data_IF_635871499260
#
_entry.id   IF_635871499260
#
_cell.length_a   1.000
_cell.length_b   1.000
_cell.length_c   1.000
_cell.angle_alpha   90.00
_cell.angle_beta   90.00
_cell.angle_gamma   90.00
#
_symmetry.space_group_name_H-M   'P 1'
#
loop_
_entity.id
_entity.type
_entity.pdbx_description
1 polymer ?
#
# COMPACT_ATOMS: atom_id res chain seq x y z
N UNK A 1 0.94 -46.52 -4.02
CA UNK A 1 2.06 -46.68 -3.39
C UNK A 1 1.50 -46.07 -2.07
N UNK A 2 1.18 -45.89 -0.57
CA UNK A 2 0.73 -45.18 0.64
C UNK A 2 -0.04 -43.74 0.42
N UNK A 3 -1.45 -43.53 0.90
CA UNK A 3 -1.62 -42.52 1.61
C UNK A 3 -1.10 -42.39 2.68
N UNK A 4 -0.46 -41.50 3.49
CA UNK A 4 -0.07 -41.28 4.97
C UNK A 4 -0.28 -39.82 5.33
N UNK A 5 -1.87 -39.32 5.47
CA UNK A 5 -2.05 -38.43 6.88
C UNK A 5 -1.67 -38.66 7.94
N UNK A 6 -1.00 -37.07 8.19
CA UNK A 6 0.06 -36.86 9.83
C UNK A 6 -1.47 -36.75 11.12
N UNK A 7 -1.56 -37.78 11.46
CA UNK A 7 -2.95 -37.63 12.40
C UNK A 7 -2.18 -36.88 13.59
N UNK A 8 -3.11 -35.97 13.64
CA UNK A 8 -3.51 -34.74 14.32
C UNK A 8 -4.21 -35.88 15.30
N UNK A 9 -3.92 -36.06 16.88
CA UNK A 9 -4.52 -36.17 18.10
C UNK A 9 -5.19 -35.33 18.40
N UNK A 10 -5.88 -34.93 18.23
CA UNK A 10 -6.90 -33.73 18.85
C UNK A 10 -6.83 -34.48 20.04
N UNK A 11 -6.00 -33.61 20.73
CA UNK A 11 -6.16 -33.69 22.82
C UNK A 11 -7.33 -33.24 23.07
N UNK A 12 -8.43 -33.94 23.16
CA UNK A 12 -9.72 -33.22 23.72
C UNK A 12 -9.54 -33.16 25.05
N UNK A 13 -9.36 -31.85 25.53
CA UNK A 13 -9.09 -31.19 26.74
C UNK A 13 -10.48 -31.44 27.48
N UNK A 14 -10.71 -32.24 28.05
CA UNK A 14 -12.25 -32.00 28.53
C UNK A 14 -12.13 -30.85 29.32
N UNK A 15 -13.47 -29.60 28.99
CA UNK A 15 -13.84 -28.37 29.69
C UNK A 15 -13.47 -28.69 31.51
N UNK A 16 -13.36 -28.87 32.14
CA UNK A 16 -13.14 -28.93 33.80
C UNK A 16 -13.94 -27.33 33.67
N UNK A 17 -14.51 -27.64 33.40
CA UNK A 17 -15.44 -26.17 34.47
C UNK A 17 -15.43 -26.20 36.08
N UNK A 18 -14.29 -25.76 36.44
CA UNK A 18 -13.98 -25.17 37.38
C UNK A 18 -13.64 -23.90 38.27
N UNK A 19 -15.39 -23.55 38.41
CA UNK A 19 -15.10 -22.42 38.78
C UNK A 19 -14.29 -22.22 40.31
N UNK A 20 -13.27 -21.34 40.17
CA UNK A 20 -12.43 -21.33 41.31
C UNK A 20 -13.15 -20.43 42.14
N UNK A 21 -13.56 -20.97 43.16
CA UNK A 21 -13.84 -20.08 44.62
C UNK A 21 -13.43 -19.89 45.59
N UNK A 22 -12.46 -18.56 46.12
CA UNK A 22 -12.04 -17.88 46.88
C UNK A 22 -12.62 -17.93 47.86
N UNK A 23 -12.73 -18.51 49.31
CA UNK A 23 -13.25 -18.12 50.58
C UNK A 23 -12.39 -17.16 50.97
N UNK A 24 -12.86 -16.14 51.62
CA UNK A 24 -11.82 -14.94 52.61
C UNK A 24 -12.69 -15.14 54.05
N UNK A 25 -11.77 -15.25 55.06
CA UNK A 25 -11.97 -15.55 56.43
C UNK A 25 -11.10 -14.63 57.20
N UNK A 26 -12.08 -13.55 58.06
CA UNK A 26 -11.06 -12.68 59.39
C UNK A 26 -11.45 -13.05 60.49
N UNK A 27 -10.40 -13.30 61.63
CA UNK A 27 -10.27 -13.00 62.95
C UNK A 27 -10.26 -11.82 63.42
N UNK A 28 -11.11 -11.52 64.07
CA UNK A 28 -11.33 -10.06 64.24
C UNK A 28 -11.89 -9.84 66.19
N UNK A 29 -11.47 -8.82 66.83
CA UNK A 29 -12.20 -8.75 68.51
C UNK A 29 -13.77 -7.80 68.16
N UNK A 30 -13.77 -7.88 69.38
CA UNK A 30 -15.43 -7.26 69.35
C UNK A 30 -15.40 -5.74 69.38
N UNK A 31 -14.52 -4.92 69.65
CA UNK A 31 -14.52 -3.76 68.67
C UNK A 31 -14.22 -3.59 67.89
N UNK A 32 -13.97 -4.10 67.09
CA UNK A 32 -13.58 -4.31 65.47
C UNK A 32 -14.53 -4.69 64.56
N UNK A 33 -14.45 -3.94 63.63
CA UNK A 33 -15.93 -4.02 62.65
C UNK A 33 -15.05 -4.88 61.34
N UNK A 34 -14.59 -6.27 61.74
CA UNK A 34 -14.38 -6.66 60.15
C UNK A 34 -15.05 -7.06 59.54
N UNK A 35 -16.20 -7.20 59.40
CA UNK A 35 -17.15 -6.99 58.13
C UNK A 35 -16.31 -6.45 57.14
N UNK A 36 -16.64 -4.87 57.46
CA UNK A 36 -16.48 -3.52 56.83
C UNK A 36 -15.25 -3.81 56.38
N UNK A 37 -14.44 -3.96 57.03
CA UNK A 37 -12.73 -4.73 56.66
C UNK A 37 -12.69 -5.37 55.57
N UNK A 38 -13.33 -6.31 55.61
CA UNK A 38 -12.95 -7.68 54.83
C UNK A 38 -13.43 -7.18 53.16
N UNK A 39 -15.20 -6.51 53.35
CA UNK A 39 -15.69 -6.21 52.12
C UNK A 39 -15.31 -5.31 51.43
N UNK A 40 -14.71 -4.43 52.06
CA UNK A 40 -13.54 -2.75 52.14
C UNK A 40 -12.55 -3.44 51.27
N UNK A 41 -12.04 -3.96 51.60
CA UNK A 41 -10.34 -5.01 51.55
C UNK A 41 -10.52 -5.45 50.04
N UNK A 42 -11.90 -6.21 49.89
CA UNK A 42 -12.25 -6.82 48.38
C UNK A 42 -12.60 -6.07 47.60
N UNK A 43 -13.48 -4.97 48.29
CA UNK A 43 -13.89 -3.90 46.81
C UNK A 43 -12.32 -3.32 46.24
N UNK A 44 -11.57 -2.30 47.35
CA UNK A 44 -9.76 -2.25 47.06
C UNK A 44 -9.26 -2.61 45.89
N UNK A 45 -9.02 -3.97 46.56
CA UNK A 45 -8.45 -4.75 45.46
C UNK A 45 -8.98 -5.09 44.03
N UNK A 46 -10.48 -5.44 44.25
CA UNK A 46 -11.36 -5.27 42.81
C UNK A 46 -11.00 -3.52 42.09
N UNK A 47 -11.24 -2.83 42.59
CA UNK A 47 -10.56 -1.60 42.27
C UNK A 47 -9.34 -1.34 41.79
N UNK A 48 -8.28 -1.64 42.55
CA UNK A 48 -6.67 -1.97 41.86
C UNK A 48 -6.98 -2.62 40.51
N UNK A 49 -6.89 -3.64 40.39
CA UNK A 49 -7.05 -4.69 39.61
C UNK A 49 -7.61 -3.98 38.63
N UNK A 50 -9.22 -3.26 38.49
CA UNK A 50 -9.38 -2.58 36.97
C UNK A 50 -8.71 -1.66 36.69
N UNK A 51 -8.49 -0.76 37.58
CA UNK A 51 -6.96 0.37 37.27
C UNK A 51 -5.94 -0.42 36.76
N UNK A 52 -5.24 -1.43 36.79
CA UNK A 52 -4.37 -1.80 36.11
C UNK A 52 -4.82 -2.44 34.96
N UNK A 53 -5.87 -2.97 34.86
CA UNK A 53 -6.62 -3.72 33.55
C UNK A 53 -6.87 -2.72 32.68
N UNK A 54 -7.31 -1.37 33.14
CA UNK A 54 -7.30 -0.06 31.90
C UNK A 54 -5.92 0.78 31.62
N UNK A 55 -4.59 0.16 32.58
CA UNK A 55 -3.37 0.82 32.13
C UNK A 55 -3.18 -0.05 31.05
N UNK A 56 -3.11 -1.28 31.26
CA UNK A 56 -2.87 -2.46 30.44
C UNK A 56 -3.17 -2.66 29.02
N UNK A 57 -5.05 -2.01 29.04
CA UNK A 57 -5.46 -2.25 27.92
C UNK A 57 -5.12 -0.78 27.09
N UNK A 58 -5.07 0.04 27.90
CA UNK A 58 -4.65 1.67 27.07
C UNK A 58 -3.13 1.08 26.29
N UNK A 59 -2.17 0.72 26.84
CA UNK A 59 -0.99 0.23 25.99
C UNK A 59 -0.93 -0.29 25.77
N UNK A 60 -1.67 -1.38 25.57
CA UNK A 60 -2.11 -2.38 23.68
C UNK A 60 -2.85 -1.35 23.18
N UNK A 61 -3.67 -0.55 23.00
CA UNK A 61 -4.35 0.05 22.25
C UNK A 61 -3.61 0.77 21.68
N UNK A 62 -2.57 1.94 22.23
CA UNK A 62 -1.44 2.76 22.20
C UNK A 62 -0.34 1.88 21.02
N UNK A 63 -0.01 0.79 21.36
CA UNK A 63 1.15 0.08 20.61
C UNK A 63 0.54 -0.20 19.37
N UNK A 64 -1.04 -0.82 19.15
CA UNK A 64 -1.68 -0.92 18.25
C UNK A 64 -1.43 0.17 17.15
N UNK A 65 -2.08 1.20 17.73
CA UNK A 65 -2.22 2.33 17.25
C UNK A 65 -0.30 2.75 16.43
N UNK A 66 0.38 3.19 17.32
CA UNK A 66 1.54 3.15 16.67
C UNK A 66 2.18 2.36 15.78
N UNK A 67 1.34 0.71 15.46
CA UNK A 67 2.06 -0.03 14.90
C UNK A 67 1.22 0.48 13.15
N UNK A 68 0.20 0.42 12.78
CA UNK A 68 -0.67 0.68 12.15
C UNK A 68 -0.39 2.34 11.56
N UNK A 69 -0.15 3.68 12.21
CA UNK A 69 0.45 4.72 11.88
C UNK A 69 2.19 4.59 11.45
N UNK A 70 2.53 3.60 11.76
CA UNK A 70 4.17 3.07 11.22
C UNK A 70 3.82 2.35 9.93
N UNK A 71 2.89 1.40 9.62
CA UNK A 71 2.57 0.82 8.53
C UNK A 71 2.01 2.21 7.67
N UNK A 72 1.20 2.88 7.47
CA UNK A 72 1.12 3.93 6.97
C UNK A 72 1.91 4.39 6.70
N UNK A 73 3.05 4.90 7.47
CA UNK A 73 3.74 5.94 6.85
C UNK A 73 4.99 4.79 5.71
N UNK A 74 5.03 3.50 5.90
CA UNK A 74 5.89 2.88 5.32
C UNK A 74 5.32 2.78 3.78
N UNK A 75 3.62 2.71 3.95
CA UNK A 75 2.92 2.56 2.78
C UNK A 75 3.68 3.74 1.77
N UNK A 76 3.29 5.07 2.55
CA UNK A 76 3.10 6.60 1.80
C UNK A 76 4.87 6.22 0.95
N UNK A 77 5.51 5.93 1.72
CA UNK A 77 7.11 5.84 1.85
C UNK A 77 7.56 4.92 0.34
N UNK A 78 6.38 3.92 -0.01
CA UNK A 78 7.07 2.72 -0.77
C UNK A 78 6.09 3.35 -1.88
N UNK A 79 4.90 3.94 -1.88
CA UNK A 79 4.26 4.94 -2.90
C UNK A 79 4.96 5.66 -3.61
N UNK A 80 5.69 6.92 -2.76
CA UNK A 80 6.74 7.48 -3.12
C UNK A 80 7.52 7.41 -4.42
N UNK A 81 8.15 6.55 -3.45
CA UNK A 81 9.77 5.41 -4.02
C UNK A 81 8.96 4.82 -5.95
N UNK A 82 7.53 4.07 -5.62
CA UNK A 82 7.26 3.90 -6.40
C UNK A 82 6.97 4.63 -8.15
N UNK A 83 6.26 6.16 -7.32
CA UNK A 83 6.13 6.89 -8.09
C UNK A 83 7.21 7.66 -8.59
N UNK A 84 8.40 7.80 -8.37
CA UNK A 84 9.64 8.39 -8.76
C UNK A 84 10.29 7.60 -9.53
N UNK A 85 10.07 6.32 -9.25
CA UNK A 85 10.77 5.22 -10.15
C UNK A 85 9.89 5.23 -11.47
N UNK A 86 8.62 5.14 -11.55
CA UNK A 86 7.62 5.44 -12.99
C UNK A 86 8.13 6.27 -13.69
N UNK A 87 7.89 7.94 -12.57
CA UNK A 87 8.12 9.14 -13.26
C UNK A 87 9.95 8.99 -13.99
N UNK A 88 10.82 8.34 -13.28
CA UNK A 88 12.00 8.52 -13.93
C UNK A 88 12.45 7.48 -14.90
N UNK A 89 11.59 6.33 -15.18
CA UNK A 89 11.36 5.14 -16.01
C UNK A 89 10.63 5.87 -17.52
N UNK A 90 9.81 6.56 -17.03
CA UNK A 90 9.06 6.83 -18.33
C UNK A 90 9.69 8.24 -19.09
N UNK A 91 10.10 8.86 -18.24
CA UNK A 91 11.43 10.31 -18.73
C UNK A 91 12.48 9.85 -19.58
N UNK A 92 12.74 8.62 -19.15
CA UNK A 92 14.03 7.90 -19.85
C UNK A 92 13.67 7.31 -21.20
N UNK A 93 12.65 6.57 -21.26
CA UNK A 93 11.90 6.16 -22.47
C UNK A 93 11.78 7.62 -23.17
N UNK A 94 10.97 8.54 -22.57
CA UNK A 94 10.65 9.69 -23.56
C UNK A 94 12.04 10.11 -23.90
N UNK A 95 13.31 10.52 -23.52
CA UNK A 95 14.27 10.84 -24.11
C UNK A 95 14.99 10.13 -25.06
N UNK A 96 14.64 8.90 -24.63
CA UNK A 96 15.41 7.39 -25.77
C UNK A 96 14.28 7.92 -27.20
N UNK A 97 13.31 8.10 -26.91
CA UNK A 97 12.36 7.89 -28.13
C UNK A 97 12.46 9.07 -28.73
N UNK A 98 12.68 10.69 -28.24
CA UNK A 98 13.26 11.58 -28.60
C UNK A 98 14.02 12.04 -29.59
N UNK A 99 15.33 10.82 -28.99
CA UNK A 99 16.52 10.85 -29.50
C UNK A 99 16.31 10.11 -30.70
N UNK A 100 15.82 9.30 -30.68
CA UNK A 100 15.46 8.25 -32.08
C UNK A 100 14.71 8.89 -33.00
N UNK A 101 13.73 9.30 -32.58
CA UNK A 101 12.95 10.43 -33.62
C UNK A 101 14.00 11.92 -34.37
N UNK A 102 14.99 12.26 -33.93
CA UNK A 102 15.31 13.29 -34.23
C UNK A 102 16.69 12.98 -34.89
N UNK A 103 16.71 11.40 -34.87
CA UNK A 103 17.70 11.02 -35.78
C UNK A 103 17.65 10.49 -36.98
N UNK A 104 15.93 9.99 -36.93
CA UNK A 104 15.22 9.50 -38.20
C UNK A 104 15.14 11.01 -38.63
N UNK A 105 14.53 11.93 -37.99
CA UNK A 105 13.99 13.46 -38.53
C UNK A 105 15.44 13.61 -39.52
N UNK A 106 15.98 13.76 -39.22
CA UNK A 106 18.01 13.98 -39.54
C UNK A 106 18.31 13.35 -40.54
N UNK A 107 17.88 11.88 -40.24
CA UNK A 107 18.16 10.75 -41.76
C UNK A 107 17.43 11.11 -43.15
N UNK A 108 16.50 11.51 -42.40
CA UNK A 108 14.74 11.82 -43.59
C UNK A 108 15.41 13.09 -44.38
N UNK A 109 15.26 14.07 -43.87
CA UNK A 109 16.03 15.81 -44.08
C UNK A 109 17.31 15.64 -45.32
N UNK A 110 18.06 14.42 -44.53
CA UNK A 110 19.16 14.13 -45.46
C UNK A 110 19.22 13.27 -46.84
N UNK A 111 18.07 11.78 -46.80
CA UNK A 111 17.76 11.35 -48.11
C UNK A 111 17.15 12.51 -49.49
N UNK A 112 15.91 13.16 -48.61
CA UNK A 112 15.34 14.19 -49.31
C UNK A 112 16.35 15.33 -49.70
N UNK A 113 17.34 16.11 -49.32
CA UNK A 113 18.72 17.10 -50.08
C UNK A 113 18.89 16.07 -50.73
N UNK A 114 19.61 14.75 -51.29
CA UNK A 114 19.97 13.57 -51.94
C UNK A 114 19.27 13.72 -53.01
N UNK A 115 18.23 13.37 -52.76
CA UNK A 115 16.68 13.10 -53.81
C UNK A 115 16.48 14.19 -54.61
N UNK A 116 17.23 15.87 -53.96
CA UNK A 116 16.35 17.00 -54.77
C UNK A 116 17.76 17.40 -55.54
N UNK A 117 19.40 17.30 -54.66
CA UNK A 117 20.53 17.36 -55.74
C UNK A 117 20.86 16.01 -56.72
N UNK A 118 19.94 15.05 -57.01
CA UNK A 118 20.42 13.77 -57.87
C UNK A 118 18.85 14.23 -58.98
N UNK A 119 17.84 14.84 -58.30
CA UNK A 119 17.02 15.57 -59.21
C UNK A 119 17.36 16.54 -60.16
N UNK A 120 18.07 17.79 -59.29
CA UNK A 120 19.24 18.50 -59.99
C UNK A 120 20.18 18.22 -61.17
N UNK A 121 20.92 16.91 -60.87
CA UNK A 121 21.76 16.64 -61.58
C UNK A 121 21.15 15.79 -63.05
N UNK A 122 19.84 15.15 -62.57
CA UNK A 122 19.37 14.75 -64.02
C UNK A 122 18.65 16.03 -64.98
N UNK A 123 18.29 17.21 -64.64
CA UNK A 123 17.63 18.45 -64.75
C UNK A 123 18.81 18.67 -65.68
N UNK A 124 20.36 18.42 -65.45
CA UNK A 124 21.32 19.46 -66.03
C UNK A 124 21.71 18.67 -67.35
N UNK A 125 21.71 17.30 -67.18
CA UNK A 125 21.62 16.76 -67.86
C UNK A 125 20.58 16.58 -69.16
N UNK A 126 19.74 16.64 -69.16
CA UNK A 126 18.60 17.02 -69.92
C UNK A 126 18.20 18.25 -70.39
N UNK A 127 18.91 19.24 -69.67
CA UNK A 127 18.99 20.82 -70.65
C UNK A 127 20.18 20.63 -71.34
N UNK A 128 21.22 20.11 -70.78
CA UNK A 128 22.68 20.12 -72.05
C UNK A 128 22.10 19.47 -73.03
N UNK A 129 21.66 17.93 -73.16
CA UNK A 129 21.02 17.57 -74.27
C UNK A 129 19.89 18.42 -75.15
N UNK A 130 19.18 18.76 -74.37
CA UNK A 130 17.92 19.78 -75.04
C UNK A 130 18.28 21.03 -75.37
N UNK A 131 19.73 21.55 -75.09
CA UNK A 131 20.47 22.54 -75.96
C UNK A 131 21.40 22.13 -77.14
N UNK A 132 21.86 21.10 -76.81
CA UNK A 132 22.58 20.60 -77.78
C UNK A 132 21.78 20.16 -79.83
N UNK A 133 19.71 19.64 -78.98
CA UNK A 133 19.28 19.46 -80.01
C UNK A 133 18.51 20.73 -80.08
N UNK A 134 18.39 22.02 -80.11
CA UNK A 134 18.29 22.79 -80.47
C UNK A 134 16.54 23.37 -79.65
N UNK A 135 16.02 21.92 -78.64
CA UNK A 135 14.62 22.23 -78.26
C UNK A 135 14.63 23.19 -76.49
N UNK A 136 14.09 24.70 -77.23
CA UNK A 136 13.87 25.46 -76.36
C UNK A 136 12.36 25.34 -75.83
N UNK A 137 11.26 24.74 -76.44
CA UNK A 137 10.09 24.58 -75.94
C UNK A 137 9.27 22.97 -75.68
N UNK A 138 8.66 22.91 -74.92
CA UNK A 138 7.95 21.49 -74.83
C UNK A 138 7.60 20.90 -76.71
N UNK A 139 8.06 19.92 -77.08
CA UNK A 139 8.36 19.16 -78.01
C UNK A 139 8.08 17.85 -77.95
N UNK A 140 7.43 17.05 -78.92
CA UNK A 140 7.07 15.55 -78.88
C UNK A 140 7.94 15.03 -79.90
N UNK A 141 8.60 13.96 -79.68
CA UNK A 141 9.80 12.92 -80.75
C UNK A 141 9.07 13.10 -82.18
N UNK A 142 7.39 12.53 -82.28
CA UNK A 142 7.08 13.01 -83.61
C UNK A 142 6.82 14.42 -83.77
N UNK A 143 7.10 15.69 -83.81
CA UNK A 143 7.21 16.58 -83.90
C UNK A 143 7.93 17.38 -83.66
N UNK A 144 9.29 16.64 -83.47
CA UNK A 144 11.01 17.02 -83.81
C UNK A 144 11.19 16.52 -84.73
N UNK A 145 10.60 15.24 -85.42
CA UNK A 145 11.72 15.13 -86.72
C UNK A 145 10.24 15.39 -88.28
N UNK A 146 9.58 15.98 -87.85
CA UNK A 146 8.43 16.86 -88.76
C UNK A 146 9.25 18.53 -88.91
N UNK A 147 10.16 19.03 -88.40
CA UNK A 147 10.42 20.47 -88.08
C UNK A 147 10.83 20.87 -89.48
N UNK A 148 11.06 19.93 -90.19
CA UNK A 148 12.23 20.66 -91.61
C UNK A 148 10.87 20.32 -92.55
N UNK A 149 9.78 19.89 -92.50
CA UNK A 149 8.55 19.34 -93.19
C UNK A 149 7.12 20.77 -92.76
N UNK A 150 7.34 21.16 -91.59
CA UNK A 150 6.74 21.85 -91.06
C UNK A 150 6.06 23.62 -91.53
N UNK A 151 6.43 23.81 -92.76
CA UNK A 151 5.87 24.76 -93.40
C UNK A 151 4.33 24.85 -93.89
N UNK A 152 3.87 23.46 -94.11
CA UNK A 152 2.77 23.14 -94.81
C UNK A 152 0.95 23.03 -93.37
N UNK A 153 0.29 24.03 -94.19
CA UNK A 153 -0.87 23.84 -93.26
C UNK A 153 -1.52 22.54 -93.17
N UNK A 154 -1.74 22.03 -92.17
CA UNK A 154 -3.03 21.39 -91.73
C UNK A 154 -3.35 20.80 -90.21
N UNK A 155 -4.54 21.40 -89.47
CA UNK A 155 -4.62 20.75 -88.07
C UNK A 155 -5.19 19.51 -88.02
N UNK A 156 -4.38 18.61 -88.41
CA UNK A 156 -4.27 16.62 -87.75
C UNK A 156 -4.54 16.93 -86.32
N UNK A 157 -5.75 16.40 -85.51
CA UNK A 157 -6.07 16.48 -84.87
C UNK A 157 -5.35 14.72 -84.13
N UNK A 158 -4.53 14.21 -83.93
CA UNK A 158 -3.69 12.93 -83.48
C UNK A 158 -4.14 12.45 -82.09
N UNK A 159 -4.99 11.39 -82.21
CA UNK A 159 -5.70 10.69 -80.38
C UNK A 159 -3.70 10.16 -79.98
N UNK A 160 -2.89 10.96 -79.19
CA UNK A 160 -1.62 10.43 -78.96
C UNK A 160 -2.28 9.27 -77.74
N UNK A 161 -2.09 8.11 -77.95
CA UNK A 161 -2.03 7.31 -76.91
C UNK A 161 -0.79 7.43 -76.01
N UNK A 162 -0.37 8.08 -75.20
CA UNK A 162 0.28 8.27 -74.06
C UNK A 162 0.36 7.10 -73.12
N UNK A 163 1.40 6.38 -73.24
CA UNK A 163 1.51 4.95 -72.17
C UNK A 163 3.08 5.25 -72.07
N UNK A 164 4.00 5.66 -72.13
CA UNK A 164 5.48 6.11 -72.29
C UNK A 164 6.20 6.62 -71.76
N UNK A 165 6.77 7.17 -70.47
CA UNK A 165 7.31 8.29 -69.83
C UNK A 165 8.44 8.77 -71.27
N UNK A 166 8.11 9.85 -71.26
CA UNK A 166 8.83 10.77 -72.45
C UNK A 166 10.13 11.06 -71.97
N UNK A 167 11.79 11.06 -72.38
CA UNK A 167 12.54 11.27 -71.99
C UNK A 167 12.34 13.13 -71.50
N UNK A 168 13.20 13.31 -70.25
CA UNK A 168 13.23 14.62 -69.93
C UNK A 168 13.68 15.87 -70.64
N UNK A 169 14.41 15.36 -71.37
CA UNK A 169 14.97 16.71 -72.15
C UNK A 169 13.67 17.02 -73.84
N UNK A 170 12.99 16.49 -73.66
CA UNK A 170 11.80 16.65 -74.83
C UNK A 170 10.95 18.20 -74.19
N UNK A 171 11.01 18.56 -72.71
CA UNK A 171 10.31 19.25 -72.64
C UNK A 171 10.96 20.62 -72.71
N UNK A 172 12.02 21.01 -73.14
CA UNK A 172 12.74 22.04 -73.40
C UNK A 172 13.28 22.94 -72.59
N UNK A 173 14.50 23.51 -73.04
CA UNK A 173 15.25 24.57 -71.91
C UNK A 173 14.49 25.27 -71.17
N UNK A 174 13.26 26.12 -71.52
CA UNK A 174 12.93 27.12 -70.20
C UNK A 174 12.00 25.92 -69.70
N UNK A 175 11.45 25.19 -69.78
CA UNK A 175 10.32 24.64 -68.77
C UNK A 175 11.90 24.28 -67.72
N UNK A 176 12.70 23.21 -68.21
CA UNK A 176 13.90 22.63 -67.25
C UNK A 176 14.53 23.31 -66.47
N UNK A 177 15.08 24.58 -67.39
CA UNK A 177 15.53 25.88 -66.18
C UNK A 177 14.61 26.54 -65.20
N UNK A 178 13.59 26.56 -65.81
CA UNK A 178 12.35 27.22 -64.67
C UNK A 178 12.42 25.96 -63.47
N UNK A 179 12.02 24.62 -63.59
CA UNK A 179 12.29 23.54 -62.60
C UNK A 179 12.86 23.80 -61.95
N UNK A 180 14.63 23.81 -62.53
CA UNK A 180 15.71 23.79 -61.95
C UNK A 180 16.27 24.91 -61.06
N UNK A 181 15.49 26.19 -61.29
CA UNK A 181 15.72 27.42 -60.48
C UNK A 181 15.06 27.10 -59.36
N UNK A 182 13.53 26.62 -59.38
CA UNK A 182 12.54 26.40 -58.24
C UNK A 182 13.66 25.58 -57.07
N UNK A 183 14.19 24.75 -57.64
CA UNK A 183 14.97 23.44 -56.66
C UNK A 183 16.15 24.35 -56.26
N UNK A 184 16.93 24.68 -57.15
CA UNK A 184 18.11 25.70 -56.02
C UNK A 184 17.73 26.66 -55.26
N UNK A 185 16.73 27.57 -55.16
CA UNK A 185 15.80 28.58 -54.76
C UNK A 185 15.17 27.99 -53.31
N UNK A 186 14.95 26.68 -53.27
CA UNK A 186 14.42 25.66 -52.27
C UNK A 186 15.01 25.69 -50.94
N UNK A 187 14.53 26.48 -49.93
CA UNK A 187 14.90 26.19 -48.42
C UNK A 187 14.48 24.64 -48.25
N UNK A 188 13.61 24.53 -47.70
CA UNK A 188 13.39 22.83 -47.62
C UNK A 188 12.63 22.02 -47.91
N UNK A 189 12.97 20.73 -48.12
CA UNK A 189 11.90 19.39 -48.45
C UNK A 189 10.98 18.77 -47.75
N UNK A 190 11.03 19.56 -46.60
CA UNK A 190 9.61 18.62 -45.52
C UNK A 190 8.43 18.65 -46.14
N UNK A 191 7.72 19.64 -46.68
CA UNK A 191 6.66 19.54 -47.87
C UNK A 191 6.59 18.23 -48.43
N UNK A 192 7.45 18.19 -48.67
CA UNK A 192 7.54 16.44 -49.78
C UNK A 192 7.06 15.14 -49.01
N UNK A 193 7.22 15.26 -47.92
CA UNK A 193 7.49 13.81 -46.93
C UNK A 193 6.01 13.88 -45.90
N UNK A 194 5.06 13.50 -46.14
CA UNK A 194 3.72 13.77 -44.82
C UNK A 194 4.68 13.27 -43.60
N UNK A 195 5.35 11.93 -43.50
CA UNK A 195 6.45 11.01 -42.25
C UNK A 195 6.98 12.69 -41.46
N UNK A 196 7.41 13.67 -42.29
CA UNK A 196 8.12 14.59 -41.13
C UNK A 196 7.18 15.24 -40.08
N UNK A 197 6.17 15.70 -41.00
CA UNK A 197 4.91 16.39 -39.78
C UNK A 197 4.42 14.72 -38.58
N UNK A 198 4.31 13.99 -39.32
CA UNK A 198 3.97 13.04 -38.17
C UNK A 198 5.32 12.51 -36.67
N UNK A 199 6.23 12.75 -37.51
CA UNK A 199 7.47 12.79 -36.77
C UNK A 199 7.17 13.69 -35.76
N UNK A 200 7.25 15.11 -35.79
CA UNK A 200 6.72 16.29 -35.54
C UNK A 200 5.85 15.99 -34.31
N UNK A 201 4.77 15.72 -35.05
CA UNK A 201 3.76 15.67 -33.84
C UNK A 201 4.35 15.08 -32.84
N UNK A 202 4.64 13.70 -32.75
CA UNK A 202 5.00 12.63 -31.94
C UNK A 202 6.07 13.31 -30.88
N UNK A 203 7.51 13.94 -31.52
CA UNK A 203 7.96 15.00 -31.03
C UNK A 203 7.55 15.94 -29.28
N UNK A 204 6.35 16.85 -30.08
CA UNK A 204 5.67 17.36 -29.65
C UNK A 204 4.97 16.59 -28.56
N UNK A 205 4.13 15.87 -28.71
CA UNK A 205 3.75 15.06 -27.42
C UNK A 205 4.52 14.31 -26.57
N UNK A 206 5.88 13.85 -27.46
CA UNK A 206 6.59 13.38 -26.04
C UNK A 206 7.20 14.73 -25.23
N UNK A 207 7.20 15.50 -25.69
CA UNK A 207 7.93 17.02 -25.02
C UNK A 207 7.07 17.07 -23.79
N UNK A 208 5.91 16.80 -23.95
CA UNK A 208 4.68 16.98 -22.88
C UNK A 208 3.97 15.91 -22.38
N UNK A 209 4.82 15.08 -21.90
CA UNK A 209 4.50 13.83 -21.19
C UNK A 209 2.87 14.08 -20.74
N UNK A 210 2.02 13.95 -21.00
CA UNK A 210 0.27 14.30 -19.39
C UNK A 210 0.76 12.71 -18.53
N UNK A 211 1.22 12.09 -18.65
CA UNK A 211 1.24 11.11 -17.60
C UNK A 211 2.07 11.26 -16.50
N UNK A 212 3.06 11.82 -17.39
CA UNK A 212 4.12 12.63 -15.79
C UNK A 212 3.68 13.36 -15.33
N UNK A 213 3.03 14.62 -16.02
CA UNK A 213 2.47 15.66 -15.43
C UNK A 213 1.16 15.48 -14.59
N UNK A 214 0.55 14.35 -14.94
CA UNK A 214 -1.08 14.23 -13.92
C UNK A 214 -0.48 12.61 -12.82
N UNK A 215 1.12 12.64 -13.11
CA UNK A 215 1.73 11.84 -11.92
C UNK A 215 2.16 13.00 -10.59
N UNK A 216 2.72 14.21 -10.88
CA UNK A 216 3.17 14.90 -10.54
C UNK A 216 2.69 15.77 -9.52
N UNK A 217 1.14 16.47 -10.68
CA UNK A 217 0.34 16.95 -9.49
C UNK A 217 -0.98 16.33 -8.87
N UNK A 218 -0.76 15.18 -8.64
CA UNK A 218 -2.20 14.65 -7.71
C UNK A 218 -1.39 14.98 -6.11
N UNK A 219 -2.90 16.07 -5.86
CA UNK A 219 -2.65 16.92 -4.81
C UNK A 219 -3.02 15.66 -3.54
N UNK A 220 -3.61 14.67 -3.77
CA UNK A 220 -3.82 13.47 -2.68
C UNK A 220 -4.00 11.86 -2.81
N UNK A 221 -2.47 11.80 -2.62
CA UNK A 221 -1.76 10.35 -3.28
C UNK A 221 -2.48 9.33 -2.28
N UNK A 222 -2.85 9.76 -1.31
CA UNK A 222 -3.51 8.75 -0.12
C UNK A 222 -5.31 7.93 -0.70
N UNK A 223 -5.44 8.76 -1.66
CA UNK A 223 -6.24 8.24 -2.40
C UNK A 223 -6.54 6.96 -3.17
N UNK A 224 -5.20 7.20 -3.84
CA UNK A 224 -4.58 6.01 -4.42
C UNK A 224 -3.89 4.28 -3.34
N UNK A 225 -3.87 4.64 -2.53
CA UNK A 225 -2.83 3.55 -1.56
C UNK A 225 -4.55 3.15 -0.80
N UNK A 226 -5.19 1.83 -1.67
CA UNK A 226 -6.01 1.41 -1.30
C UNK A 226 -6.12 0.85 0.20
N UNK A 227 -4.76 -0.02 0.62
CA UNK A 227 -4.43 -0.48 2.04
C UNK A 227 -4.79 0.77 3.15
N UNK A 228 -4.51 2.36 2.61
CA UNK A 228 -4.54 3.11 3.42
C UNK A 228 -5.90 3.75 4.07
N UNK A 229 -6.89 3.25 3.50
CA UNK A 229 -7.95 3.66 3.61
C UNK A 229 -8.82 2.12 4.59
N UNK A 230 -8.49 1.13 4.86
CA UNK A 230 -8.43 -0.10 5.61
C UNK A 230 -8.18 0.75 6.66
N UNK A 231 -6.35 0.49 7.35
CA UNK A 231 -5.38 1.10 8.17
C UNK A 231 -6.03 2.23 9.25
N UNK A 232 -6.78 3.39 7.93
CA UNK A 232 -7.81 4.24 8.27
C UNK A 232 -8.56 4.53 9.49
N UNK A 233 -9.58 3.05 8.54
CA UNK A 233 -10.92 2.80 9.84
C UNK A 233 -10.42 2.04 10.92
N UNK A 234 -9.59 1.31 10.54
CA UNK A 234 -8.74 -0.19 12.26
C UNK A 234 -8.48 1.26 12.67
N UNK A 235 -7.68 2.57 12.49
CA UNK A 235 -7.05 3.03 13.39
C UNK A 235 -8.20 4.33 14.50
N UNK A 236 -9.72 4.54 13.50
CA UNK A 236 -10.38 5.05 13.66
C UNK A 236 -11.38 4.38 14.64
N UNK A 237 -11.42 2.89 14.32
CA UNK A 237 -12.32 1.88 15.54
C UNK A 237 -11.46 1.85 16.69
N UNK A 238 -10.40 1.98 16.36
CA UNK A 238 -9.41 1.55 18.11
C UNK A 238 -9.57 2.97 19.13
N UNK A 239 -9.26 4.06 18.12
CA UNK A 239 -9.73 5.37 18.67
C UNK A 239 -11.22 5.33 19.34
N UNK A 240 -12.03 5.00 19.18
CA UNK A 240 -13.02 5.34 19.11
C UNK A 240 -13.50 4.53 20.46
N UNK A 241 -12.89 3.07 21.00
CA UNK A 241 -12.89 2.77 22.30
C UNK A 241 -12.76 3.43 23.36
N UNK A 242 -14.09 4.00 24.02
CA UNK A 242 -13.66 4.06 25.41
C UNK A 242 -13.44 3.12 26.50
N UNK A 243 -12.56 2.95 26.77
CA UNK A 243 -12.37 2.25 28.12
C UNK A 243 -13.26 2.43 29.24
N UNK A 244 -14.64 2.28 29.07
CA UNK A 244 -15.56 2.24 30.29
C UNK A 244 -15.59 0.94 31.44
N UNK A 245 -14.14 1.17 32.30
CA UNK A 245 -14.10 -0.26 33.02
C UNK A 245 -14.99 -0.07 34.07
N UNK A 246 -15.71 0.56 34.53
CA UNK A 246 -17.10 0.82 35.51
C UNK A 246 -17.24 -0.45 35.89
N UNK A 247 -17.92 -0.95 34.31
CA UNK A 247 -18.83 -1.83 34.40
C UNK A 247 -18.13 -3.67 33.74
N UNK A 248 -16.35 -3.15 34.40
CA UNK A 248 -15.93 -4.60 33.85
C UNK A 248 -16.20 -5.46 35.33
N UNK A 249 -16.54 -6.62 35.01
CA UNK A 249 -16.95 -7.18 36.16
C UNK A 249 -15.87 -8.80 36.40
N UNK A 250 -14.86 -8.06 37.14
CA UNK A 250 -13.21 -8.99 37.29
C UNK A 250 -13.50 -10.05 38.24
N UNK A 251 -14.73 -10.04 39.14
CA UNK A 251 -14.98 -10.95 39.92
C UNK A 251 -16.54 -11.29 40.16
N UNK A 252 -16.98 -11.84 40.51
CA UNK A 252 -18.75 -12.35 40.76
C UNK A 252 -18.52 -12.71 42.04
N UNK A 253 -19.29 -11.66 43.11
CA UNK A 253 -19.29 -12.07 44.98
C UNK A 253 -20.59 -12.79 44.74
N UNK A 254 -20.65 -14.05 45.61
CA UNK A 254 -21.36 -14.94 45.59
C UNK A 254 -21.75 -14.51 46.83
N UNK A 255 -21.17 -14.33 47.59
CA UNK A 255 -21.87 -14.01 49.29
C UNK A 255 -20.95 -12.53 49.87
N UNK A 256 -21.18 -11.79 50.62
CA UNK A 256 -20.64 -10.90 51.30
C UNK A 256 -20.24 -11.62 52.69
N UNK A 257 -19.07 -11.18 53.60
CA UNK A 257 -18.95 -11.13 54.61
C UNK A 257 -20.03 -10.37 55.19
N UNK A 258 -20.72 -11.57 56.24
CA UNK A 258 -21.44 -11.50 57.70
C UNK A 258 -20.68 -11.52 58.81
N UNK A 259 -21.73 -11.10 59.54
CA UNK A 259 -21.05 -10.42 61.52
C UNK A 259 -21.62 -12.24 61.51
N UNK A 260 -20.77 -12.87 62.14
CA UNK A 260 -21.03 -14.20 63.14
C UNK A 260 -21.63 -13.91 64.17
N UNK A 261 -22.92 -14.80 64.11
CA UNK A 261 -24.11 -14.65 64.97
C UNK A 261 -23.48 -15.10 66.87
N UNK A 262 -22.87 -15.94 66.82
CA UNK A 262 -21.64 -16.36 67.94
C UNK A 262 -20.00 -16.24 67.73
N UNK A 263 -19.68 -15.80 68.86
CA UNK A 263 -18.10 -15.43 68.97
C UNK A 263 -17.10 -17.04 68.93
N UNK A 264 -16.45 -17.39 67.94
CA UNK A 264 -15.97 -18.20 67.21
C UNK A 264 -14.59 -18.74 68.66
N UNK A 265 -14.15 -17.84 68.93
CA UNK A 265 -13.35 -17.91 70.48
C UNK A 265 -13.34 -17.16 71.56
N UNK A 266 -13.39 -17.15 72.47
CA UNK A 266 -12.85 -18.85 73.62
C UNK A 266 -14.48 -19.08 73.61
N UNK A 267 -14.11 -20.65 73.82
CA UNK A 267 -15.23 -21.73 73.94
C UNK A 267 -15.50 -21.74 75.72
N UNK A 268 -16.34 -20.30 76.03
CA UNK A 268 -17.22 -20.30 77.66
C UNK A 268 -16.87 -22.32 78.17
N UNK A 269 -18.10 -22.89 77.58
CA UNK A 269 -18.04 -23.84 77.82
C UNK A 269 -17.19 -24.78 78.45
N UNK A 270 -15.92 -24.90 77.03
CA UNK A 270 -15.01 -25.86 76.89
C UNK A 270 -13.75 -25.50 78.26
N UNK A 271 -14.19 -24.29 78.34
CA UNK A 271 -13.31 -23.93 79.91
C UNK A 271 -13.75 -24.02 81.15
N UNK A 272 -15.54 -23.74 81.20
CA UNK A 272 -16.01 -24.50 82.64
C UNK A 272 -15.70 -25.88 82.41
N UNK A 273 -15.64 -26.72 81.80
CA UNK A 273 -15.80 -27.96 81.42
C UNK A 273 -14.65 -28.48 81.97
N UNK A 274 -13.04 -28.46 81.83
CA UNK A 274 -11.59 -28.28 82.11
C UNK A 274 -11.78 -27.62 83.42
N UNK A 275 -12.15 -26.45 83.73
CA UNK A 275 -11.96 -26.18 85.15
C UNK A 275 -12.79 -26.67 86.00
N UNK A 276 -13.88 -27.15 85.96
CA UNK A 276 -14.06 -28.52 86.78
C UNK A 276 -13.52 -30.07 87.00
N UNK A 277 -13.21 -30.25 85.89
CA UNK A 277 -12.22 -31.32 86.05
C UNK A 277 -11.01 -31.53 86.33
N UNK A 278 -10.46 -30.14 86.43
CA UNK A 278 -9.11 -30.05 86.89
C UNK A 278 -9.21 -29.81 88.22
N UNK A 279 -10.09 -28.89 88.93
CA UNK A 279 -11.07 -28.45 90.21
C UNK A 279 -11.40 -30.08 90.71
N UNK A 280 -12.00 -30.98 90.39
CA UNK A 280 -12.41 -32.08 90.89
C UNK A 280 -11.02 -32.63 91.00
N UNK A 281 -10.29 -33.33 90.01
CA UNK A 281 -8.95 -33.97 90.53
C UNK A 281 -8.44 -33.16 91.94
N UNK A 282 -7.92 -32.07 91.79
CA UNK A 282 -7.17 -31.52 92.79
C UNK A 282 -8.19 -31.43 94.30
N UNK A 283 -9.52 -31.33 94.42
CA UNK A 283 -10.06 -31.71 95.42
C UNK A 283 -10.05 -33.06 95.84
N UNK A 284 -10.13 -34.39 94.78
CA UNK A 284 -9.68 -35.93 95.52
C UNK A 284 -8.73 -35.84 95.91
N UNK A 285 -7.49 -35.63 95.19
CA UNK A 285 -5.90 -35.34 95.75
C UNK A 285 -5.97 -34.71 96.97
N UNK A 286 -6.92 -33.63 97.37
CA UNK A 286 -6.41 -33.05 98.23
C UNK A 286 -6.93 -34.24 100.08
N UNK A 287 -8.77 -34.37 99.19
CA UNK A 287 -9.63 -35.47 100.04
C UNK A 287 -8.96 -36.80 100.55
N UNK A 288 -8.11 -37.22 99.66
CA UNK A 288 -6.85 -38.48 99.78
C UNK A 288 -5.67 -38.30 100.64
N UNK A 289 -5.04 -37.03 100.57
CA UNK A 289 -3.84 -36.72 101.67
C UNK A 289 -4.75 -36.50 103.01
N UNK A 290 -5.55 -36.17 102.93
CA UNK A 290 -6.77 -35.62 104.37
C UNK A 290 -7.00 -37.07 104.95
N UNK A 291 -7.54 -38.19 104.26
CA UNK A 291 -7.63 -39.39 104.52
C UNK A 291 -6.47 -40.25 104.83
N UNK A 292 -5.73 -40.37 104.73
CA UNK A 292 -3.95 -41.04 104.77
C UNK A 292 -3.78 -40.35 106.28
N UNK A 293 -4.09 -39.02 105.97
CA UNK A 293 -3.63 -38.30 108.00
C UNK A 293 -4.59 -39.07 108.72
N UNK A 294 -5.72 -38.97 108.74
CA UNK A 294 -6.52 -38.90 109.67
C UNK A 294 -6.95 -40.66 109.87
N UNK A 295 -6.77 -41.59 108.63
CA UNK A 295 -6.74 -42.87 109.12
C UNK A 295 -5.93 -43.31 109.81
N UNK A 296 -4.87 -42.89 109.90
CA UNK A 296 -3.55 -43.62 110.79
C UNK A 296 -4.17 -42.79 112.21
N UNK A 297 -5.13 -42.48 113.17
CA UNK A 297 -5.25 -42.47 114.55
C UNK A 297 -6.41 -43.24 114.94
N UNK A 298 -6.69 -44.62 114.08
CA UNK A 298 -7.27 -45.57 115.10
C UNK A 298 -7.09 -47.15 114.39
N UNK A 299 -5.53 -47.23 115.16
CA UNK A 299 -5.09 -48.45 115.22
C UNK A 299 -4.32 -48.48 116.53
N UNK A 300 -5.22 -48.55 117.51
CA UNK A 300 -4.62 -48.88 118.87
C UNK A 300 -6.17 -48.55 120.08
N UNK A 301 -6.52 -50.01 120.15
CA UNK A 301 -7.67 -50.45 121.36
C UNK A 301 -7.66 -51.32 121.18
#
# INVERSE_FOLDING_TARGET
MAQTSPCCSRIQRKPTTFRLNVGLRLEYPDYLDGVTILNGMVEQAISDERRRVALDLEGVIQNHLNKIERQMAAARASYEAEKEAAIAKLSEDDKLQIAILQDELKALRAELRTRRQNRIAQLDEAIAIAKSLGISKPTNPTSLGDVDTAAGQGNVFRTEVISQQFPLHFMGTEALEAERNVLLKRRSDDHTEPKIATIQNKLQMLEHNRQIEMMQSRENEDLFLAKLAEMREEAARLKSIQPNLEQLNLVRIDQPAIKPLNPVKPKKMLIVAIGLVLGGMLGVFVALIRIVFTGNRTRSA
#
